data_IF_191949051463
#
_entry.id   IF_191949051463
#
_cell.length_a   1.000
_cell.length_b   1.000
_cell.length_c   1.000
_cell.angle_alpha   90.00
_cell.angle_beta   90.00
_cell.angle_gamma   90.00
#
_symmetry.space_group_name_H-M   'P 1'
#
loop_
_entity.id
_entity.type
_entity.pdbx_description
1 polymer ?
#
# COMPACT_ATOMS: atom_id res chain seq x y z
N UNK A 1 22.43 -2.57 -20.49
CA UNK A 1 22.10 -3.36 -19.26
C UNK A 1 23.26 -4.64 -19.53
N UNK A 2 24.42 -4.60 -18.29
CA UNK A 2 25.26 -6.09 -18.06
C UNK A 2 24.47 -6.88 -17.52
N UNK A 3 25.09 -8.46 -17.66
CA UNK A 3 24.60 -9.21 -16.20
C UNK A 3 24.41 -8.88 -14.91
N UNK A 4 25.61 -7.95 -14.58
CA UNK A 4 25.65 -7.50 -13.01
C UNK A 4 23.89 -6.78 -12.97
N UNK A 5 23.90 -5.64 -13.96
CA UNK A 5 23.11 -4.57 -13.75
C UNK A 5 21.93 -5.37 -13.95
N UNK A 6 21.96 -6.58 -14.78
CA UNK A 6 20.23 -7.24 -14.94
C UNK A 6 20.06 -8.07 -13.73
N UNK A 7 20.88 -8.59 -12.80
CA UNK A 7 20.69 -8.71 -11.63
C UNK A 7 20.49 -7.70 -10.68
N UNK A 8 20.71 -6.79 -10.82
CA UNK A 8 20.48 -5.21 -9.69
C UNK A 8 18.99 -4.98 -10.13
N UNK A 9 18.25 -5.05 -11.02
CA UNK A 9 17.40 -4.39 -11.74
C UNK A 9 16.08 -5.95 -12.07
N UNK A 10 16.69 -7.00 -11.60
CA UNK A 10 15.91 -8.35 -11.33
C UNK A 10 14.73 -8.37 -10.49
N UNK A 11 14.59 -7.57 -9.45
CA UNK A 11 13.97 -7.40 -8.36
C UNK A 11 12.45 -6.47 -8.46
N UNK A 12 13.11 -5.52 -9.46
CA UNK A 12 11.88 -4.44 -9.90
C UNK A 12 11.11 -5.03 -11.03
N UNK A 13 11.61 -5.95 -11.83
CA UNK A 13 10.73 -5.89 -13.04
C UNK A 13 10.58 -7.56 -12.37
N UNK A 14 10.21 -8.22 -11.41
CA UNK A 14 9.65 -9.51 -10.93
C UNK A 14 8.25 -8.48 -10.02
N UNK A 15 8.83 -7.59 -8.82
CA UNK A 15 7.76 -6.54 -8.34
C UNK A 15 6.95 -6.01 -9.07
N UNK A 16 7.20 -5.48 -10.19
CA UNK A 16 6.06 -4.91 -11.30
C UNK A 16 5.70 -6.23 -11.99
N UNK A 17 5.75 -7.29 -12.22
CA UNK A 17 5.20 -8.17 -12.77
C UNK A 17 4.19 -8.83 -11.82
N UNK A 18 4.52 -8.83 -10.44
CA UNK A 18 3.58 -9.11 -9.33
C UNK A 18 2.36 -7.93 -9.46
N UNK A 19 2.34 -7.15 -9.91
CA UNK A 19 1.05 -5.75 -10.06
C UNK A 19 2.03 -4.62 -8.54
N UNK A 20 3.09 -4.63 -8.14
CA UNK A 20 3.66 -3.58 -7.31
C UNK A 20 3.80 -2.26 -7.75
N UNK A 21 3.76 -1.42 -6.97
CA UNK A 21 3.81 0.27 -8.08
C UNK A 21 5.43 0.09 -7.82
N UNK A 22 5.88 0.62 -9.08
CA UNK A 22 7.55 0.74 -9.18
C UNK A 22 7.22 2.50 -8.84
N UNK A 23 8.42 3.22 -8.51
CA UNK A 23 9.13 4.39 -8.24
C UNK A 23 10.28 4.34 -8.76
N UNK A 24 10.50 5.86 -10.13
CA UNK A 24 11.24 5.92 -10.52
C UNK A 24 11.85 7.51 -10.07
N UNK A 25 13.72 7.53 -9.77
CA UNK A 25 14.48 9.39 -9.91
C UNK A 25 15.38 9.25 -10.52
N UNK A 26 15.87 10.16 -10.91
CA UNK A 26 16.83 10.49 -11.94
C UNK A 26 18.51 10.80 -10.66
N UNK A 27 19.43 9.72 -10.86
CA UNK A 27 20.52 9.76 -9.76
C UNK A 27 20.74 10.77 -9.31
N UNK A 28 20.95 11.29 -8.29
CA UNK A 28 21.37 12.31 -7.53
C UNK A 28 22.46 12.98 -8.18
N UNK A 29 23.59 11.94 -8.11
CA UNK A 29 24.41 12.28 -9.04
C UNK A 29 24.70 12.94 -10.74
N UNK A 30 23.53 13.03 -10.88
CA UNK A 30 23.20 13.64 -12.02
C UNK A 30 22.42 14.83 -12.54
N UNK A 31 21.98 14.94 -11.05
CA UNK A 31 21.49 16.39 -10.99
C UNK A 31 21.94 17.18 -10.23
N UNK A 32 23.23 17.05 -9.51
CA UNK A 32 23.77 17.47 -8.67
C UNK A 32 24.00 18.70 -9.25
N UNK A 33 24.02 20.20 -8.33
CA UNK A 33 24.18 21.47 -8.38
C UNK A 33 23.29 22.27 -9.75
N UNK A 34 22.11 21.31 -9.89
CA UNK A 34 20.53 21.94 -10.95
C UNK A 34 19.58 22.09 -9.74
N UNK A 35 18.71 23.07 -9.84
CA UNK A 35 17.16 23.62 -9.58
C UNK A 35 16.65 22.55 -9.78
N UNK A 36 16.66 21.30 -10.40
CA UNK A 36 15.44 20.35 -11.12
C UNK A 36 14.94 19.69 -10.05
N UNK A 37 13.79 19.33 -9.30
CA UNK A 37 13.20 18.48 -8.49
C UNK A 37 13.57 17.23 -8.80
N UNK A 38 14.04 16.56 -7.35
CA UNK A 38 14.34 14.53 -8.30
C UNK A 38 13.69 14.10 -7.05
N UNK A 39 12.24 14.11 -7.03
CA UNK A 39 11.23 12.92 -6.01
C UNK A 39 11.06 11.74 -7.23
N UNK A 40 10.59 11.05 -5.99
CA UNK A 40 10.36 9.52 -6.60
C UNK A 40 8.95 9.78 -7.44
N UNK A 41 8.99 9.21 -8.51
CA UNK A 41 7.93 9.40 -9.36
C UNK A 41 7.28 7.86 -9.62
N UNK A 42 5.91 7.52 -9.65
CA UNK A 42 5.35 6.26 -10.53
C UNK A 42 5.47 6.20 -11.59
N UNK A 43 5.79 5.17 -12.01
CA UNK A 43 5.56 4.71 -13.50
C UNK A 43 4.68 3.31 -13.86
N UNK A 44 4.41 3.66 -15.31
CA UNK A 44 3.39 3.11 -16.00
C UNK A 44 4.01 2.14 -16.22
N UNK A 45 5.14 1.68 -16.94
CA UNK A 45 5.96 1.10 -17.87
C UNK A 45 7.11 1.04 -17.25
N UNK A 46 8.29 -0.16 -17.57
CA UNK A 46 9.64 -0.59 -16.97
C UNK A 46 10.26 -0.75 -17.65
N UNK A 47 11.22 0.49 -17.84
CA UNK A 47 12.43 0.11 -18.83
C UNK A 47 13.87 0.59 -17.60
N UNK A 48 15.10 -0.46 -18.45
CA UNK A 48 15.96 0.15 -17.46
C UNK A 48 17.13 1.79 -17.88
N UNK A 49 17.43 2.38 -17.34
CA UNK A 49 18.10 3.50 -17.44
C UNK A 49 19.51 3.84 -16.81
N UNK A 50 20.55 3.89 -17.22
CA UNK A 50 21.75 3.85 -16.23
C UNK A 50 21.86 5.36 -15.81
N UNK A 51 21.21 6.15 -15.60
CA UNK A 51 21.34 7.31 -14.55
C UNK A 51 19.72 7.26 -13.82
N UNK A 52 19.47 6.19 -13.53
CA UNK A 52 17.73 6.18 -12.61
C UNK A 52 17.95 5.41 -11.71
N UNK A 53 17.67 5.42 -10.53
CA UNK A 53 17.65 5.36 -9.74
C UNK A 53 15.68 4.17 -9.28
N UNK A 54 15.48 2.81 -9.22
CA UNK A 54 14.17 2.39 -9.16
C UNK A 54 14.11 1.82 -7.85
N UNK A 55 12.66 2.08 -6.99
CA UNK A 55 12.12 1.41 -5.92
C UNK A 55 11.10 0.77 -6.15
N UNK A 56 10.48 -0.36 -5.56
CA UNK A 56 9.35 -0.59 -5.07
C UNK A 56 8.69 0.29 -3.98
N UNK A 57 7.36 1.15 -4.49
CA UNK A 57 7.15 2.13 -3.63
C UNK A 57 6.55 1.37 -2.66
N UNK A 58 7.74 2.19 -1.17
CA UNK A 58 6.88 1.45 -0.02
C UNK A 58 5.62 1.73 0.49
N UNK A 59 5.38 0.41 0.82
CA UNK A 59 3.75 0.38 1.40
C UNK A 59 3.86 0.71 2.50
N UNK A 60 3.08 1.84 2.84
CA UNK A 60 2.84 2.53 4.39
C UNK A 60 2.79 1.62 5.49
N UNK A 61 3.88 1.00 6.33
CA UNK A 61 3.50 0.35 7.28
C UNK A 61 2.49 0.37 7.97
N UNK A 62 1.22 -0.17 8.11
CA UNK A 62 -0.07 0.07 8.69
C UNK A 62 0.23 -0.90 9.95
N UNK A 63 -0.83 -0.77 11.04
CA UNK A 63 -0.85 -1.74 12.08
C UNK A 63 -2.67 -1.75 12.37
N UNK A 64 -3.14 -2.93 12.88
CA UNK A 64 -4.20 -2.95 13.06
C UNK A 64 -4.53 -1.82 13.87
N UNK A 65 -5.85 -1.39 13.81
CA UNK A 65 -6.60 -0.51 15.27
C UNK A 65 -6.46 -0.61 16.54
N UNK A 66 -6.14 -0.29 17.40
CA UNK A 66 -6.27 -0.25 18.88
C UNK A 66 -7.43 -0.29 19.73
N UNK A 67 -8.38 0.39 19.40
CA UNK A 67 -9.77 0.53 20.27
C UNK A 67 -10.94 1.06 18.79
N UNK A 68 -12.13 0.90 19.13
CA UNK A 68 -13.21 1.72 18.31
C UNK A 68 -12.94 2.73 18.30
N UNK A 69 -12.50 4.18 18.25
CA UNK A 69 -12.25 5.46 18.11
C UNK A 69 -11.71 5.42 17.05
N UNK A 70 -10.40 4.71 17.10
CA UNK A 70 -9.15 4.62 15.96
C UNK A 70 -9.46 4.38 14.57
N UNK A 71 -10.34 2.90 15.35
CA UNK A 71 -11.40 2.53 13.59
C UNK A 71 -12.56 3.42 13.02
N UNK A 72 -13.11 3.86 13.88
CA UNK A 72 -14.19 4.37 13.56
C UNK A 72 -13.91 5.92 12.87
N UNK A 73 -12.78 6.72 13.59
CA UNK A 73 -11.96 8.09 12.87
C UNK A 73 -11.40 7.94 11.68
N UNK A 74 -11.08 6.81 11.25
CA UNK A 74 -10.69 6.31 10.10
C UNK A 74 -11.33 5.81 9.09
N UNK A 75 -12.23 5.01 9.54
CA UNK A 75 -13.21 4.39 8.67
C UNK A 75 -13.99 6.38 7.46
N UNK A 76 -14.15 6.94 8.57
CA UNK A 76 -14.38 8.34 8.30
C UNK A 76 -14.03 8.73 6.65
N UNK A 77 -12.47 8.36 6.71
CA UNK A 77 -11.54 9.19 5.42
C UNK A 77 -11.73 8.10 4.48
N UNK A 78 -12.61 6.69 4.24
CA UNK A 78 -12.66 6.62 3.67
C UNK A 78 -13.87 6.34 2.55
N UNK A 79 -13.94 6.00 1.62
CA UNK A 79 -15.44 5.74 0.65
C UNK A 79 -15.25 4.59 -0.12
N UNK A 80 -16.43 3.74 -0.76
CA UNK A 80 -17.40 4.25 0.13
C UNK A 80 -17.68 3.90 1.93
N UNK A 81 -18.05 4.56 2.80
CA UNK A 81 -18.41 4.64 4.03
C UNK A 81 -18.71 3.22 4.57
N UNK A 82 -17.78 2.77 5.45
CA UNK A 82 -18.04 1.20 6.08
C UNK A 82 -18.30 0.00 5.39
N UNK A 83 -17.64 -0.05 3.94
CA UNK A 83 -17.64 -0.95 3.40
C UNK A 83 -16.13 -1.00 3.16
N UNK A 84 -15.60 -2.77 2.69
CA UNK A 84 -14.59 -3.45 3.05
C UNK A 84 -14.60 -4.49 1.80
N UNK A 85 -13.37 -5.15 1.15
CA UNK A 85 -13.33 -6.14 0.50
C UNK A 85 -12.57 -7.33 0.98
N UNK A 86 -12.70 -8.09 1.23
CA UNK A 86 -12.11 -9.68 1.42
C UNK A 86 -11.75 -10.40 0.70
N UNK A 87 -10.43 -10.36 0.15
CA UNK A 87 -9.58 -11.17 -0.65
C UNK A 87 -9.30 -12.17 -0.74
N UNK A 88 -9.72 -13.13 0.57
CA UNK A 88 -9.73 -14.72 0.61
C UNK A 88 -10.93 -15.14 -0.31
N UNK A 89 -11.82 -14.51 0.10
CA UNK A 89 -13.52 -14.61 -0.57
C UNK A 89 -13.96 -14.00 -1.54
N UNK A 90 -13.17 -12.97 -1.82
CA UNK A 90 -13.56 -12.30 -3.38
C UNK A 90 -14.55 -11.24 -3.12
N UNK A 91 -14.99 -11.00 -2.05
CA UNK A 91 -16.15 -10.61 -1.69
C UNK A 91 -16.58 -9.23 -1.40
N UNK A 92 -17.56 -8.16 -1.76
CA UNK A 92 -17.51 -7.11 -0.77
C UNK A 92 -18.65 -7.37 0.50
N UNK A 93 -17.81 -6.50 1.49
CA UNK A 93 -18.75 -6.83 2.54
C UNK A 93 -19.00 -5.02 3.57
N UNK A 94 -20.38 -5.15 3.85
CA UNK A 94 -20.55 -3.74 4.66
C UNK A 94 -20.46 -4.24 6.39
N UNK A 95 -19.60 -3.36 7.24
CA UNK A 95 -19.15 -3.49 8.14
C UNK A 95 -21.05 -2.66 9.04
N UNK A 96 -21.30 -3.69 9.48
CA UNK A 96 -22.44 -3.25 10.30
C UNK A 96 -22.84 -2.93 11.65
N UNK A 97 -21.50 -3.06 12.31
CA UNK A 97 -20.90 -2.44 13.85
C UNK A 97 -19.69 -2.63 14.07
N UNK A 98 -18.68 -1.59 15.22
CA UNK A 98 -17.61 -1.42 15.20
C UNK A 98 -17.62 -1.82 16.85
N UNK A 99 -17.07 -2.54 17.25
CA UNK A 99 -16.55 -2.91 19.04
C UNK A 99 -15.57 -2.02 19.47
N UNK A 100 -15.34 -2.35 21.08
CA UNK A 100 -13.79 -1.77 21.42
C UNK A 100 -13.02 -2.88 20.80
N UNK A 101 -13.18 -4.11 20.25
CA UNK A 101 -11.50 -5.20 20.08
C UNK A 101 -12.01 -5.36 18.57
N UNK A 102 -12.92 -4.87 17.77
CA UNK A 102 -12.95 -5.76 16.35
C UNK A 102 -14.01 -4.65 15.61
N UNK A 103 -14.77 -5.77 14.38
CA UNK A 103 -16.10 -5.40 13.75
C UNK A 103 -16.82 -6.63 13.63
N UNK A 104 -17.92 -6.22 12.88
CA UNK A 104 -19.09 -7.24 12.76
C UNK A 104 -19.95 -7.09 11.52
N UNK A 105 -19.48 -8.46 11.27
CA UNK A 105 -20.24 -8.12 9.65
C UNK A 105 -21.87 -9.15 9.83
N UNK A 106 -22.65 -8.63 9.37
CA UNK A 106 -24.20 -9.03 10.06
C UNK A 106 -24.22 -9.91 11.95
N UNK A 107 -23.62 -10.97 11.66
CA UNK A 107 -23.73 -11.71 13.18
C UNK A 107 -22.37 -12.19 13.47
N UNK A 108 -21.10 -12.42 12.69
CA UNK A 108 -19.79 -12.42 12.56
C UNK A 108 -18.95 -11.37 13.04
N UNK A 109 -18.47 -11.58 14.45
CA UNK A 109 -17.42 -10.68 15.15
C UNK A 109 -16.01 -11.26 14.46
N UNK A 110 -15.15 -10.27 14.28
CA UNK A 110 -13.57 -10.26 13.65
C UNK A 110 -13.13 -9.37 14.43
N UNK A 111 -12.24 -9.57 15.10
CA UNK A 111 -11.05 -8.59 15.75
C UNK A 111 -10.46 -8.07 14.97
N UNK A 112 -9.57 -6.50 15.37
CA UNK A 112 -9.22 -5.80 14.53
C UNK A 112 -7.82 -6.57 13.56
N UNK A 113 -6.96 -7.45 14.58
CA UNK A 113 -6.04 -8.05 14.01
C UNK A 113 -6.37 -8.92 12.74
N UNK A 114 -7.18 -9.56 12.68
CA UNK A 114 -7.92 -10.78 11.67
C UNK A 114 -8.53 -9.95 10.50
N UNK A 115 -8.69 -8.53 10.77
CA UNK A 115 -9.58 -8.22 9.65
C UNK A 115 -8.34 -7.02 8.69
N UNK A 116 -7.25 -6.49 10.02
CA UNK A 116 -6.22 -5.94 9.10
C UNK A 116 -5.87 -7.16 8.54
N UNK A 117 -5.66 -8.46 8.35
CA UNK A 117 -4.80 -9.36 7.80
C UNK A 117 -5.63 -9.65 6.63
N UNK A 118 -6.73 -9.93 6.70
CA UNK A 118 -7.53 -10.70 5.39
C UNK A 118 -8.55 -9.73 4.76
N UNK A 119 -8.63 -8.03 5.31
CA UNK A 119 -9.41 -7.28 4.21
C UNK A 119 -9.22 -5.87 4.01
N UNK A 120 -9.62 -5.18 3.26
CA UNK A 120 -9.01 -4.02 2.63
C UNK A 120 -10.15 -3.18 3.11
N UNK A 121 -10.09 -1.61 3.00
CA UNK A 121 -11.28 -0.65 2.81
C UNK A 121 -11.71 -0.67 1.34
N UNK A 122 -12.89 -0.36 0.98
CA UNK A 122 -13.22 -0.60 -0.43
C UNK A 122 -12.61 0.61 -1.48
N UNK A 123 -11.99 1.24 -1.02
CA UNK A 123 -10.73 2.00 -1.97
C UNK A 123 -9.65 1.20 -2.10
N UNK A 124 -9.26 0.38 -1.79
CA UNK A 124 -8.12 -0.18 -2.07
C UNK A 124 -6.62 -0.15 -0.82
N UNK A 125 -7.27 0.83 0.12
CA UNK A 125 -6.36 0.61 1.31
C UNK A 125 -6.42 -0.49 2.42
N UNK A 126 -5.23 -0.71 3.41
CA UNK A 126 -5.11 -1.15 4.17
C UNK A 126 -6.35 -0.96 5.17
N UNK A 127 -7.10 -1.92 5.88
CA UNK A 127 -7.46 -1.91 7.20
C UNK A 127 -7.11 -1.43 8.14
N UNK A 128 -6.73 -0.20 8.65
CA UNK A 128 -5.13 -0.26 9.47
C UNK A 128 -5.07 1.27 9.73
N UNK A 129 -4.06 1.61 10.82
CA UNK A 129 -3.70 2.78 10.95
C UNK A 129 -2.33 3.22 10.28
N UNK A 130 -1.84 4.02 9.60
CA UNK A 130 -0.66 4.01 8.83
C UNK A 130 0.21 4.54 10.14
N UNK A 131 1.55 3.90 10.10
CA UNK A 131 2.50 4.43 11.00
C UNK A 131 3.50 5.32 10.61
N UNK A 132 3.55 6.04 10.81
CA UNK A 132 4.46 7.16 10.45
C UNK A 132 6.14 6.65 10.88
N UNK A 133 6.97 6.88 9.29
CA UNK A 133 8.67 6.56 9.91
C UNK A 133 9.17 7.35 11.16
#
# INVERSE_FOLDING_TARGET
MDRNQAKEFYPFLQAFAEGKAIECRTKPSAVEGTDVPNDWTKIKDIEFWNNTEYRVKPEPKCRPFKDEKECWAEMQKHQPFGWTYDYTNNIWDSITRVTSSGIIYEEDMMCFEDVFNRVKFADGTPFGIKVEE
#
